data_IF_949586832136
#
_entry.id   IF_949586832136
#
_cell.length_a   1.000
_cell.length_b   1.000
_cell.length_c   1.000
_cell.angle_alpha   90.00
_cell.angle_beta   90.00
_cell.angle_gamma   90.00
#
_symmetry.space_group_name_H-M   'P 1'
#
loop_
_entity.id
_entity.type
_entity.pdbx_description
1 polymer ?
#
# COMPACT_ATOMS: atom_id res chain seq x y z
N UNK A 1 -7.74 16.55 -5.97
CA UNK A 1 -8.64 15.56 -5.01
C UNK A 1 -9.59 15.23 -6.21
N UNK A 2 -9.37 14.39 -6.22
CA UNK A 2 -11.48 13.54 -7.03
C UNK A 2 -12.10 12.84 -5.48
N UNK A 3 -12.74 13.34 -5.28
CA UNK A 3 -13.42 12.28 -4.22
C UNK A 3 -14.56 11.97 -5.07
N UNK A 4 -14.55 11.07 -5.68
CA UNK A 4 -15.91 10.72 -6.26
C UNK A 4 -16.79 10.08 -5.48
N UNK A 5 -17.82 10.46 -4.60
CA UNK A 5 -18.76 9.73 -4.15
C UNK A 5 -19.55 8.90 -5.18
N UNK A 6 -19.48 8.22 -5.76
CA UNK A 6 -20.49 7.08 -6.29
C UNK A 6 -20.58 6.10 -5.23
N UNK A 7 -22.15 6.15 -5.72
CA UNK A 7 -22.55 5.02 -4.83
C UNK A 7 -22.63 3.65 -5.27
N UNK A 8 -21.46 2.67 -5.09
CA UNK A 8 -21.33 1.65 -5.20
C UNK A 8 -21.85 0.58 -3.68
N UNK A 9 -22.84 -0.56 -5.13
CA UNK A 9 -23.49 -1.36 -4.46
C UNK A 9 -22.10 -2.47 -3.09
N UNK A 10 -22.64 -2.65 -2.38
CA UNK A 10 -21.51 -3.61 -2.11
C UNK A 10 -21.61 -5.06 -2.57
N UNK A 11 -21.85 -5.47 -3.00
CA UNK A 11 -21.94 -6.58 -3.79
C UNK A 11 -21.09 -6.43 -5.01
N UNK A 12 -21.04 -5.07 -5.55
CA UNK A 12 -19.83 -4.77 -6.62
C UNK A 12 -18.43 -4.64 -6.68
N UNK A 13 -18.38 -4.76 -4.63
CA UNK A 13 -17.21 -4.44 -4.41
C UNK A 13 -16.27 -5.96 -3.56
N UNK A 14 -17.53 -7.00 -3.64
CA UNK A 14 -17.03 -8.10 -3.12
C UNK A 14 -17.12 -8.99 -4.13
N UNK A 15 -17.55 -8.53 -5.46
CA UNK A 15 -17.39 -9.64 -6.76
C UNK A 15 -16.05 -8.69 -7.23
N UNK A 16 -15.10 -9.77 -7.69
CA UNK A 16 -13.88 -9.18 -8.64
C UNK A 16 -14.10 -8.48 -10.15
N UNK A 17 -15.22 -8.38 -10.45
CA UNK A 17 -15.59 -7.34 -11.36
C UNK A 17 -14.89 -6.19 -11.46
N UNK A 18 -14.06 -6.29 -11.64
CA UNK A 18 -13.15 -4.80 -12.47
C UNK A 18 -14.26 -3.90 -13.37
N UNK A 19 -15.01 -4.20 -13.75
CA UNK A 19 -15.57 -2.84 -14.50
C UNK A 19 -16.98 -2.53 -13.59
N UNK A 20 -17.12 -2.53 -12.36
CA UNK A 20 -17.92 -2.29 -11.68
C UNK A 20 -17.34 -1.36 -10.70
N UNK A 21 -16.01 -1.44 -10.69
CA UNK A 21 -14.82 -0.78 -9.51
C UNK A 21 -14.45 0.53 -10.28
N UNK A 22 -14.09 1.98 -9.48
CA UNK A 22 -12.95 2.54 -9.89
C UNK A 22 -11.24 2.11 -9.68
N UNK A 23 -10.99 1.90 -11.17
CA UNK A 23 -10.06 2.04 -11.60
C UNK A 23 -8.99 2.53 -11.26
N UNK A 24 -7.35 2.52 -11.47
CA UNK A 24 -6.53 3.14 -11.42
C UNK A 24 -6.52 4.38 -12.70
N UNK A 25 -6.46 5.48 -12.17
CA UNK A 25 -6.46 6.42 -13.88
C UNK A 25 -5.13 6.41 -14.32
N UNK A 26 -4.84 6.73 -16.24
CA UNK A 26 -2.75 6.78 -16.64
C UNK A 26 -1.89 7.34 -15.45
N UNK A 27 -2.21 8.75 -14.97
CA UNK A 27 -1.68 8.72 -13.93
C UNK A 27 -1.12 7.55 -12.61
N UNK A 28 -2.04 7.12 -12.41
CA UNK A 28 -2.41 6.15 -11.25
C UNK A 28 -0.87 5.08 -11.50
N UNK A 29 -1.36 4.41 -12.74
CA UNK A 29 -0.54 3.91 -13.68
C UNK A 29 0.67 4.05 -13.64
N UNK A 30 1.24 5.39 -14.12
CA UNK A 30 2.59 5.75 -14.22
C UNK A 30 3.17 5.97 -12.98
N UNK A 31 2.68 6.37 -11.38
CA UNK A 31 2.84 6.55 -10.66
C UNK A 31 3.37 5.09 -9.71
N UNK A 32 2.66 3.84 -9.61
CA UNK A 32 2.63 2.23 -9.23
C UNK A 32 4.29 1.90 -9.79
N UNK A 33 4.38 2.44 -11.51
CA UNK A 33 5.42 1.96 -12.02
C UNK A 33 6.80 2.74 -11.32
N UNK A 34 6.92 3.93 -11.43
CA UNK A 34 7.59 4.88 -10.50
C UNK A 34 7.85 4.06 -9.56
N UNK A 35 6.96 4.27 -8.50
CA UNK A 35 6.85 4.04 -7.27
C UNK A 35 8.21 2.05 -6.94
N UNK A 36 7.91 1.37 -8.19
CA UNK A 36 8.22 -0.03 -8.35
C UNK A 36 9.84 -0.11 -8.91
N UNK A 37 10.21 1.21 -10.05
CA UNK A 37 11.19 1.26 -10.05
C UNK A 37 12.42 2.17 -8.56
N UNK A 38 11.32 3.21 -8.41
CA UNK A 38 12.67 3.32 -7.23
C UNK A 38 12.91 2.65 -6.55
N UNK A 39 11.65 1.62 -5.72
CA UNK A 39 12.07 0.49 -4.84
C UNK A 39 13.15 -0.34 -5.13
N UNK A 40 13.07 -1.27 -6.29
CA UNK A 40 14.01 -1.85 -7.04
C UNK A 40 15.42 -1.04 -7.36
N UNK A 41 15.75 0.36 -7.56
CA UNK A 41 16.76 0.83 -7.71
C UNK A 41 17.43 1.14 -6.33
N UNK A 42 16.46 1.53 -5.04
CA UNK A 42 17.06 1.10 -4.13
C UNK A 42 17.23 -0.06 -2.97
N UNK A 43 17.24 -1.23 -4.22
CA UNK A 43 17.65 -3.18 -4.08
C UNK A 43 16.93 -3.46 -2.48
N UNK A 44 16.10 -2.30 -1.71
CA UNK A 44 14.70 -2.96 -0.92
C UNK A 44 14.72 -4.69 -1.08
N UNK A 45 15.04 -5.32 -0.19
CA UNK A 45 14.96 -6.70 -0.03
C UNK A 45 13.29 -6.97 0.18
N UNK A 46 12.55 -6.65 -0.35
CA UNK A 46 10.98 -6.71 -0.75
C UNK A 46 10.86 -8.23 -0.77
N UNK A 47 10.00 -9.22 0.09
CA UNK A 47 10.13 -10.42 -0.44
C UNK A 47 8.30 -10.87 -0.64
N UNK A 48 7.67 -10.40 -0.44
CA UNK A 48 5.60 -10.19 -1.19
C UNK A 48 5.56 -8.70 -0.78
N UNK A 49 4.02 -8.43 -2.21
CA UNK A 49 3.54 -7.30 -2.38
C UNK A 49 2.26 -8.02 -1.82
N UNK A 50 1.19 -7.45 -0.44
CA UNK A 50 0.11 -8.43 -0.29
C UNK A 50 -1.08 -6.91 -0.51
N UNK A 51 -2.06 -7.06 -1.14
CA UNK A 51 -3.25 -6.43 -1.62
C UNK A 51 -4.52 -6.34 -1.07
N UNK A 52 -5.31 -5.49 -0.50
CA UNK A 52 -6.74 -5.69 -0.57
C UNK A 52 -7.58 -6.58 -2.25
N UNK A 53 -8.58 -6.88 -2.12
CA UNK A 53 -9.29 -7.55 -3.41
C UNK A 53 -9.87 -6.45 -4.10
N UNK A 54 -9.81 -5.04 -4.17
CA UNK A 54 -9.98 -4.16 -4.81
C UNK A 54 -8.94 -4.19 -6.08
N UNK A 55 -10.03 -4.11 -7.53
CA UNK A 55 -9.16 -4.40 -8.61
C UNK A 55 -7.99 -3.14 -8.90
N UNK A 56 -8.14 -2.15 -8.45
CA UNK A 56 -7.47 -0.93 -7.89
C UNK A 56 -5.71 -1.31 -6.94
N UNK A 57 -6.01 -1.90 -6.11
CA UNK A 57 -5.26 -2.16 -4.99
C UNK A 57 -4.21 -3.17 -5.74
N UNK A 58 -4.70 -4.66 -6.86
CA UNK A 58 -4.33 -5.56 -7.12
C UNK A 58 -3.26 -4.55 -8.57
N UNK A 59 -3.84 -4.33 -9.04
CA UNK A 59 -3.47 -3.28 -10.46
C UNK A 59 -2.28 -2.33 -9.63
N UNK A 60 -2.17 -1.86 -8.76
CA UNK A 60 -0.79 -0.93 -8.05
C UNK A 60 -0.11 -2.27 -7.88
N UNK A 61 -0.19 -3.46 -6.95
CA UNK A 61 0.68 -4.06 -7.10
C UNK A 61 1.46 -4.69 -8.14
N UNK A 62 0.44 -5.42 -8.80
CA UNK A 62 1.17 -5.62 -9.95
C UNK A 62 2.35 -4.95 -11.18
N UNK A 63 1.58 -3.49 -11.27
CA UNK A 63 3.00 -2.47 -11.56
C UNK A 63 3.62 -1.98 -10.66
N UNK A 64 4.18 -2.45 -9.35
CA UNK A 64 5.19 -2.03 -8.58
C UNK A 64 5.98 -2.95 -9.53
N UNK A 65 5.86 -4.46 -9.73
CA UNK A 65 6.67 -5.45 -10.53
C UNK A 65 8.06 -5.34 -9.44
N UNK A 66 7.51 -5.59 -7.98
CA UNK A 66 8.92 -5.88 -7.30
C UNK A 66 9.11 -7.24 -6.66
N UNK A 67 7.74 -7.55 -6.47
CA UNK A 67 7.63 -9.14 -6.07
C UNK A 67 6.66 -9.46 -6.18
N UNK A 68 6.13 -11.02 -5.87
CA UNK A 68 5.06 -11.99 -5.97
C UNK A 68 3.88 -11.67 -5.33
N UNK A 69 2.63 -10.99 -5.64
CA UNK A 69 1.86 -10.15 -5.48
C UNK A 69 0.87 -11.49 -5.07
N UNK A 70 0.16 -11.10 -3.50
CA UNK A 70 -0.94 -12.01 -2.58
C UNK A 70 -1.99 -11.16 -2.54
N UNK A 71 -3.44 -11.70 -2.21
CA UNK A 71 -4.57 -11.03 -1.80
C UNK A 71 -4.42 -11.09 -0.27
N UNK A 72 -4.97 -10.23 0.82
CA UNK A 72 -5.10 -10.30 2.01
C UNK A 72 -6.07 -9.78 2.18
N UNK A 73 -7.34 -10.38 3.06
CA UNK A 73 -7.75 -9.74 3.30
C UNK A 73 -8.21 -8.58 4.47
N UNK A 74 -7.66 -8.60 5.25
CA UNK A 74 -7.65 -7.97 6.07
C UNK A 74 -7.22 -6.33 5.48
N UNK A 75 -6.32 -6.04 4.49
CA UNK A 75 -6.38 -4.82 3.64
C UNK A 75 -7.60 -4.82 2.42
N UNK A 76 -8.64 -5.38 2.58
CA UNK A 76 -9.84 -4.69 2.36
C UNK A 76 -10.87 -3.41 2.60
N UNK A 77 -11.23 -2.92 1.50
CA UNK A 77 -11.88 -2.03 1.89
C UNK A 77 -12.60 -1.64 2.97
N UNK A 78 -13.28 -0.25 3.57
CA UNK A 78 -14.24 -0.18 4.44
C UNK A 78 -15.73 -0.80 4.62
N UNK A 79 -15.93 -0.35 3.36
CA UNK A 79 -17.31 -1.24 2.76
C UNK A 79 -17.38 -2.41 2.70
N UNK A 80 -16.51 -3.25 2.38
CA UNK A 80 -16.47 -4.92 2.92
C UNK A 80 -16.66 -5.25 4.15
N UNK A 81 -15.89 -4.51 5.33
CA UNK A 81 -16.13 -4.72 6.73
C UNK A 81 -17.92 -4.56 7.38
N UNK A 82 -18.65 -3.95 6.64
CA UNK A 82 -19.95 -3.33 7.50
C UNK A 82 -20.73 -5.08 7.67
N UNK A 83 -20.10 -5.84 6.97
CA UNK A 83 -20.90 -7.29 7.29
C UNK A 83 -19.80 -8.27 8.44
N UNK A 84 -18.34 -7.81 8.19
CA UNK A 84 -17.54 -8.51 8.76
C UNK A 84 -16.55 -8.09 10.42
N UNK A 85 -18.23 -7.50 11.22
CA UNK A 85 -17.69 -6.59 12.43
C UNK A 85 -17.57 -4.91 12.18
N UNK A 86 -17.44 -4.57 11.03
CA UNK A 86 -17.71 -2.84 11.08
C UNK A 86 -16.08 -2.44 10.92
N UNK A 87 -16.17 -1.27 11.54
CA UNK A 87 -14.72 -0.57 12.01
C UNK A 87 -13.73 -0.97 12.63
N UNK A 88 -14.33 -1.57 13.96
CA UNK A 88 -13.51 -1.84 14.67
C UNK A 88 -12.90 -3.21 14.38
N UNK A 89 -13.34 -4.30 13.59
CA UNK A 89 -12.82 -5.23 13.22
C UNK A 89 -11.78 -5.18 11.89
N UNK A 90 -12.42 -4.12 11.12
CA UNK A 90 -11.03 -3.49 10.14
C UNK A 90 -9.92 -3.10 10.87
N UNK A 91 -10.48 -2.49 12.09
CA UNK A 91 -8.95 -1.79 12.70
C UNK A 91 -8.14 -2.44 13.08
N UNK A 92 -8.97 -3.64 14.03
CA UNK A 92 -7.57 -4.73 14.53
C UNK A 92 -6.84 -5.43 13.17
N UNK A 93 -7.89 -5.92 12.39
CA UNK A 93 -6.96 -6.51 10.73
C UNK A 93 -6.58 -6.13 10.88
N UNK A 94 -6.31 -4.47 10.60
CA UNK A 94 -5.26 -3.57 10.11
C UNK A 94 -4.09 -3.07 10.63
N UNK A 95 -4.35 -3.62 12.40
CA UNK A 95 -3.22 -3.00 12.90
C UNK A 95 -2.46 -4.51 12.84
N UNK A 96 -3.10 -5.82 13.24
CA UNK A 96 -2.65 -7.42 13.26
C UNK A 96 -1.52 -7.22 11.88
N UNK A 97 -1.71 -6.64 10.97
CA UNK A 97 -1.36 -7.12 9.47
C UNK A 97 -0.17 -6.13 9.67
N UNK A 98 -0.28 -5.04 10.09
CA UNK A 98 1.13 -4.03 10.00
C UNK A 98 2.09 -4.60 11.45
N UNK A 99 1.70 -5.59 12.38
CA UNK A 99 2.29 -5.94 13.27
C UNK A 99 3.58 -7.06 12.98
N UNK A 100 2.66 -7.82 12.23
CA UNK A 100 3.45 -9.04 11.95
C UNK A 100 4.93 -8.72 11.36
N UNK A 101 5.65 -9.03 12.02
CA UNK A 101 7.11 -9.16 11.18
C UNK A 101 7.53 -10.12 9.63
N UNK A 102 8.01 -9.22 9.05
CA UNK A 102 8.51 -9.84 7.95
C UNK A 102 9.29 -10.59 8.07
N UNK A 103 9.52 -11.94 7.12
CA UNK A 103 10.63 -12.82 6.98
C UNK A 103 11.97 -11.97 7.01
N UNK A 104 12.67 -13.10 7.60
CA UNK A 104 14.07 -12.07 8.42
C UNK A 104 14.93 -11.56 6.93
N UNK A 105 14.96 -10.06 7.54
CA UNK A 105 15.91 -9.60 6.68
C UNK A 105 15.26 -9.59 5.34
N UNK A 106 13.83 -9.35 5.03
CA UNK A 106 13.26 -9.00 4.32
C UNK A 106 12.15 -7.63 4.88
N UNK A 107 11.48 -6.91 3.64
CA UNK A 107 10.26 -6.01 4.26
C UNK A 107 9.01 -6.75 3.05
N UNK A 108 8.35 -6.19 3.64
CA UNK A 108 6.14 -6.64 3.07
C UNK A 108 6.40 -5.16 2.27
N UNK A 109 5.48 -5.14 1.36
CA UNK A 109 4.71 -4.25 0.50
C UNK A 109 2.84 -4.55 0.85
N UNK A 110 2.46 -3.57 1.49
CA UNK A 110 0.98 -3.68 2.17
C UNK A 110 -0.13 -2.24 1.15
N UNK A 111 -0.20 -2.95 0.48
CA UNK A 111 -1.67 -1.99 -0.87
C UNK A 111 -3.15 -2.01 -0.12
N UNK A 112 -3.43 -0.94 0.20
CA UNK A 112 -4.61 -0.92 0.87
C UNK A 112 -5.57 0.38 0.15
N UNK A 113 -6.73 0.64 0.58
CA UNK A 113 -7.52 1.85 -0.20
C UNK A 113 -6.85 2.92 0.82
N UNK A 114 -6.68 4.06 0.46
CA UNK A 114 -6.15 5.04 1.75
C UNK A 114 -7.50 5.10 2.64
N UNK A 115 -8.96 5.36 2.28
CA UNK A 115 -10.25 5.28 3.30
C UNK A 115 -10.08 3.78 4.32
N UNK A 116 -8.88 3.07 4.62
CA UNK A 116 -9.10 2.02 5.06
C UNK A 116 -7.89 1.87 6.17
N UNK A 117 -7.16 2.81 5.77
CA UNK A 117 -5.32 3.34 6.35
C UNK A 117 -5.76 3.66 8.04
N UNK A 118 -6.57 4.97 7.93
CA UNK A 118 -7.15 6.12 8.62
C UNK A 118 -7.43 5.42 9.98
N UNK A 119 -8.11 4.44 10.06
CA UNK A 119 -8.71 3.78 11.21
C UNK A 119 -8.01 2.87 11.95
N UNK A 120 -6.82 2.46 11.61
CA UNK A 120 -5.93 1.48 12.00
C UNK A 120 -4.92 2.63 12.88
N UNK A 121 -4.56 3.37 12.49
CA UNK A 121 -3.78 4.49 13.69
C UNK A 121 -4.00 6.17 12.93
N UNK A 122 -5.34 6.38 13.78
CA UNK A 122 -6.00 7.70 13.35
C UNK A 122 -5.11 8.90 13.34
N UNK A 123 -4.12 8.94 14.11
CA UNK A 123 -3.15 9.85 14.16
C UNK A 123 -1.72 9.99 13.64
N UNK A 124 -1.76 9.12 12.52
CA UNK A 124 -0.91 8.95 11.96
C UNK A 124 -0.96 8.94 10.44
N UNK A 125 -2.29 8.33 10.02
CA UNK A 125 -2.68 7.93 8.77
C UNK A 125 -3.72 8.75 8.33
N UNK A 126 -4.59 9.08 9.18
CA UNK A 126 -5.50 9.77 8.30
C UNK A 126 -5.56 10.68 7.46
N UNK A 127 -4.13 11.75 6.88
CA UNK A 127 -4.00 12.10 6.01
C UNK A 127 -3.28 11.54 4.77
N UNK A 128 -3.11 10.40 5.01
CA UNK A 128 -2.75 9.89 3.70
C UNK A 128 -3.02 10.00 2.42
N UNK A 129 -2.35 10.94 1.65
CA UNK A 129 -2.66 11.14 0.20
C UNK A 129 -2.79 9.60 -1.36
N UNK A 130 -3.30 9.74 -2.33
CA UNK A 130 -3.39 8.96 -3.41
C UNK A 130 -1.88 8.67 -3.31
N UNK A 131 -0.93 7.41 -3.33
CA UNK A 131 0.33 7.08 -3.86
C UNK A 131 0.99 7.45 -2.49
N UNK A 132 1.00 7.87 -1.73
CA UNK A 132 1.76 8.05 -0.17
C UNK A 132 2.31 6.64 -0.33
N UNK A 133 3.21 6.67 0.83
CA UNK A 133 3.60 5.45 1.17
C UNK A 133 4.05 5.66 2.63
N UNK A 134 3.63 5.06 3.98
CA UNK A 134 3.83 5.23 5.39
C UNK A 134 4.90 3.93 5.54
N UNK A 135 5.79 3.79 6.01
CA UNK A 135 7.02 2.78 6.63
C UNK A 135 6.94 2.55 7.67
N UNK A 136 6.83 1.20 8.02
CA UNK A 136 6.47 1.19 9.42
C UNK A 136 7.56 -0.17 9.70
N UNK A 137 7.89 -0.17 11.56
CA UNK A 137 8.65 -1.16 12.15
C UNK A 137 7.06 -1.97 12.63
N UNK A 138 6.84 -2.98 12.52
CA UNK A 138 6.26 -3.91 13.42
C UNK A 138 6.73 -4.01 14.65
N UNK A 139 6.02 -4.21 15.41
CA UNK A 139 5.94 -4.05 16.77
C UNK A 139 5.14 -5.00 17.92
N UNK A 140 5.19 -6.11 17.61
CA UNK A 140 4.04 -7.25 18.17
C UNK A 140 4.05 -7.53 19.33
N UNK A 141 2.78 -7.86 20.02
CA UNK A 141 1.79 -8.21 19.39
C UNK A 141 0.78 -6.48 19.36
N UNK A 142 0.44 -6.63 17.82
CA UNK A 142 -1.09 -5.73 17.61
C UNK A 142 -0.06 -3.91 17.33
N UNK A 143 0.90 -4.00 17.15
CA UNK A 143 1.71 -2.48 16.83
C UNK A 143 2.04 -2.13 16.07
N UNK A 144 2.67 -1.15 15.12
CA UNK A 144 3.78 -0.40 14.96
C UNK A 144 3.97 0.69 14.67
N UNK A 145 5.63 1.11 14.54
CA UNK A 145 6.07 2.47 14.94
C UNK A 145 6.36 2.99 13.53
N UNK A 146 5.37 4.36 13.22
CA UNK A 146 5.29 4.96 11.95
C UNK A 146 7.08 4.97 12.10
N UNK A 147 7.53 4.76 11.10
CA UNK A 147 9.28 5.56 10.82
C UNK A 147 9.06 6.59 9.70
N UNK A 148 8.61 6.51 8.59
CA UNK A 148 8.55 7.65 7.56
C UNK A 148 7.19 7.72 6.44
N UNK A 149 6.96 9.27 5.57
CA UNK A 149 5.98 9.37 5.23
C UNK A 149 6.53 10.01 3.56
N UNK A 150 6.63 9.21 2.81
CA UNK A 150 6.87 9.38 1.16
C UNK A 150 5.92 9.87 0.54
N UNK A 151 5.57 11.17 -0.24
CA UNK A 151 5.21 11.37 -0.66
C UNK A 151 4.93 11.18 -2.06
N UNK A 152 4.02 11.15 -2.86
CA UNK A 152 4.24 10.57 -4.54
C UNK A 152 5.20 11.18 -5.13
N UNK A 153 5.37 12.94 -4.68
CA UNK A 153 5.91 13.40 -6.06
C UNK A 153 7.77 13.41 -5.47
N UNK A 154 7.62 12.37 -4.39
CA UNK A 154 9.39 12.49 -3.60
C UNK A 154 9.79 10.98 -4.44
N UNK A 155 9.18 9.96 -4.83
CA UNK A 155 9.89 8.65 -5.49
C UNK A 155 10.18 9.11 -6.95
N UNK A 156 10.42 10.26 -7.92
CA UNK A 156 11.43 10.14 -8.75
C UNK A 156 12.92 11.32 -8.09
N UNK A 157 12.49 11.98 -7.25
CA UNK A 157 14.04 12.37 -6.88
C UNK A 157 14.60 11.18 -6.03
N UNK A 158 14.02 10.33 -5.27
CA UNK A 158 14.83 9.14 -4.83
C UNK A 158 15.12 8.42 -6.04
N UNK A 159 15.03 8.24 -6.93
CA UNK A 159 15.54 7.58 -7.85
C UNK A 159 16.41 8.34 -8.20
N UNK A 160 16.61 9.54 -9.06
CA UNK A 160 18.09 9.93 -9.10
C UNK A 160 18.93 9.97 -8.45
N UNK A 161 18.61 9.85 -6.94
CA UNK A 161 19.81 10.28 -5.81
C UNK A 161 20.32 9.13 -5.92
N UNK A 162 19.84 7.89 -6.28
CA UNK A 162 20.23 6.22 -6.39
C UNK A 162 21.60 6.34 -7.62
N UNK A 163 21.04 6.70 -8.90
CA UNK A 163 21.68 6.90 -10.48
C UNK A 163 23.00 7.40 -10.40
N UNK A 164 23.33 8.55 -9.35
CA UNK A 164 24.42 10.25 -9.35
C UNK A 164 25.56 9.12 -8.29
N UNK A 165 25.12 8.09 -7.66
CA UNK A 165 26.32 8.00 -6.29
C UNK A 165 27.63 7.55 -7.29
N UNK A 166 28.58 8.05 -6.96
CA UNK A 166 29.90 7.32 -8.16
C UNK A 166 29.99 6.05 -7.49
N UNK A 167 30.25 5.43 -8.19
CA UNK A 167 31.26 4.25 -7.14
C UNK A 167 32.87 4.96 -6.35
N UNK A 168 32.85 4.79 -5.14
CA UNK A 168 33.98 4.85 -4.66
C UNK A 168 35.23 3.99 -5.03
N UNK A 169 36.11 3.96 -6.30
CA UNK A 169 37.02 3.36 -6.47
C UNK A 169 38.57 3.04 -5.50
N UNK A 170 38.16 2.58 -4.37
CA UNK A 170 39.04 2.27 -3.83
C UNK A 170 40.07 1.89 -4.11
N UNK A 171 41.29 2.17 -4.16
CA UNK A 171 42.59 1.62 -5.00
C UNK A 171 43.32 1.16 -3.77
#
# INVERSE_FOLDING_TARGET
MMRTSEFWSADARASHDCAAQSMLTTTGRQHATQIGAALRALHLPIAAVHTGRLCRTEETGQLLNIAPVTDDDRLDASSTWANRGGAMAEQRATLQVLSEPPPAGKDLVLISSALDIPHAQPDVLHNLGPGETAVFRPEPPGNATLLARIGESAWPTLLQTTTTSPATSTR
#
